data_IF_682658656872
#
_entry.id   IF_682658656872
#
_cell.length_a   1.000
_cell.length_b   1.000
_cell.length_c   1.000
_cell.angle_alpha   90.00
_cell.angle_beta   90.00
_cell.angle_gamma   90.00
#
_symmetry.space_group_name_H-M   'P 1'
#
loop_
_entity.id
_entity.type
_entity.pdbx_description
1 polymer ?
#
# COMPACT_ATOMS: atom_id res chain seq x y z
N UNK A 1 -23.75 1.72 5.83
CA UNK A 1 -22.43 1.48 6.55
C UNK A 1 -22.18 0.56 6.03
N UNK A 2 -21.02 0.36 5.76
CA UNK A 2 -19.38 -0.40 5.19
C UNK A 2 -18.80 -1.05 5.70
N UNK A 3 -18.30 -2.35 5.44
CA UNK A 3 -16.97 -2.94 5.66
C UNK A 3 -15.91 -2.74 4.98
N UNK A 4 -14.92 -2.97 5.56
CA UNK A 4 -13.49 -3.15 4.53
C UNK A 4 -12.77 -4.32 4.81
N UNK A 5 -12.49 -5.44 4.16
CA UNK A 5 -11.79 -6.21 4.82
C UNK A 5 -10.53 -6.12 3.91
N UNK A 6 -9.09 -5.81 4.56
CA UNK A 6 -7.95 -5.90 4.07
C UNK A 6 -7.14 -7.07 3.88
N UNK A 7 -7.47 -8.18 4.40
CA UNK A 7 -6.80 -9.83 4.92
C UNK A 7 -6.06 -9.04 5.94
N UNK A 8 -5.16 -8.83 6.56
CA UNK A 8 -4.46 -7.91 7.60
C UNK A 8 -5.31 -7.69 8.78
N UNK A 9 -6.52 -6.27 8.49
CA UNK A 9 -7.52 -6.20 9.82
C UNK A 9 -8.63 -5.16 8.75
N UNK A 10 -9.63 -5.69 9.73
CA UNK A 10 -11.01 -5.46 9.58
C UNK A 10 -11.40 -3.65 9.73
N UNK A 11 -12.01 -2.99 8.88
CA UNK A 11 -13.07 -1.59 8.63
C UNK A 11 -14.34 -1.20 9.16
N UNK A 12 -14.87 -1.03 9.74
CA UNK A 12 -16.23 -0.80 9.91
C UNK A 12 -16.76 0.58 9.77
N UNK A 13 -16.81 1.25 8.40
CA UNK A 13 -16.82 2.63 7.99
C UNK A 13 -18.62 2.83 8.47
N UNK A 14 -18.53 3.41 9.77
CA UNK A 14 -19.80 3.67 9.90
C UNK A 14 -20.76 4.74 9.40
N UNK A 15 -19.94 6.00 9.36
CA UNK A 15 -20.38 7.37 8.35
C UNK A 15 -19.21 7.51 7.37
N UNK A 16 -19.43 8.14 6.05
CA UNK A 16 -18.36 8.38 5.00
C UNK A 16 -19.94 9.81 4.20
N UNK A 17 -19.04 10.73 3.38
CA UNK A 17 -19.62 10.71 1.90
C UNK A 17 -19.83 9.87 1.38
N UNK A 18 -21.38 10.07 0.79
CA UNK A 18 -22.02 9.69 -0.53
C UNK A 18 -20.86 8.99 -1.35
N UNK A 19 -20.43 9.96 -1.98
CA UNK A 19 -18.97 9.51 -3.13
C UNK A 19 -17.78 8.71 -2.64
N UNK A 20 -17.63 9.07 -1.19
CA UNK A 20 -16.65 7.59 -0.64
C UNK A 20 -17.11 6.29 -0.41
N UNK A 21 -18.85 6.48 -0.22
CA UNK A 21 -19.24 4.94 -0.01
C UNK A 21 -19.05 4.30 -1.27
N UNK A 22 -19.22 5.26 -2.37
CA UNK A 22 -19.73 4.52 -3.73
C UNK A 22 -18.59 4.21 -4.07
N UNK A 23 -17.39 5.18 -4.09
CA UNK A 23 -15.98 4.11 -4.73
C UNK A 23 -15.35 3.01 -3.39
N UNK A 24 -16.05 2.73 -2.00
CA UNK A 24 -15.61 1.78 -1.34
C UNK A 24 -16.70 0.90 -2.03
N UNK A 25 -17.59 0.77 -2.34
CA UNK A 25 -18.63 -0.19 -3.27
C UNK A 25 -18.48 -0.72 -4.48
N UNK A 26 -17.42 0.01 -4.88
CA UNK A 26 -16.61 -0.01 -6.51
C UNK A 26 -15.02 -0.71 -6.13
N UNK A 27 -14.30 -0.30 -5.36
CA UNK A 27 -13.33 -0.74 -4.87
C UNK A 27 -12.61 -1.62 -4.40
N UNK A 28 -13.57 -2.21 -3.17
CA UNK A 28 -13.45 -3.21 -2.40
C UNK A 28 -14.82 -4.36 -2.78
N UNK A 29 -14.29 -5.35 -2.17
CA UNK A 29 -15.48 -6.56 -2.32
C UNK A 29 -16.53 -6.31 -1.40
N UNK A 30 -17.76 -6.42 -1.56
CA UNK A 30 -18.79 -6.74 -0.60
C UNK A 30 -18.31 -7.80 0.46
N UNK A 31 -18.71 -7.29 1.93
CA UNK A 31 -17.99 -8.14 2.98
C UNK A 31 -18.92 -7.72 4.19
N UNK A 32 -19.85 -9.18 5.06
CA UNK A 32 -20.71 -8.70 6.24
C UNK A 32 -19.58 -9.59 6.61
N UNK A 33 -19.23 -8.68 8.54
CA UNK A 33 -18.47 -9.21 9.41
C UNK A 33 -19.28 -8.73 10.15
N UNK A 34 -19.22 -10.01 11.31
CA UNK A 34 -19.45 -9.69 13.03
C UNK A 34 -18.68 -8.79 13.64
N UNK A 35 -17.55 -8.77 13.58
CA UNK A 35 -16.27 -7.92 14.03
C UNK A 35 -15.85 -7.02 13.04
N UNK A 36 -15.26 -6.02 13.39
CA UNK A 36 -14.24 -5.06 13.08
C UNK A 36 -13.17 -4.61 13.27
N UNK A 37 -11.99 -4.70 13.44
CA UNK A 37 -10.73 -4.13 14.43
C UNK A 37 -10.82 -2.95 14.94
N UNK A 38 -11.58 -1.89 13.52
CA UNK A 38 -11.39 -0.87 13.70
C UNK A 38 -12.64 -0.06 13.04
N UNK A 39 -13.29 1.21 14.32
CA UNK A 39 -14.63 1.47 13.72
C UNK A 39 -14.05 3.18 12.90
N UNK A 40 -14.25 3.58 12.10
CA UNK A 40 -14.13 4.72 11.25
C UNK A 40 -14.94 5.49 11.01
N UNK A 41 -14.81 7.15 10.85
CA UNK A 41 -15.73 7.76 10.57
C UNK A 41 -15.27 8.89 9.76
N UNK A 42 -16.11 9.28 8.66
CA UNK A 42 -15.73 10.76 7.74
C UNK A 42 -16.75 11.49 7.67
N UNK A 43 -16.74 12.80 8.59
CA UNK A 43 -18.15 13.76 8.64
C UNK A 43 -17.23 15.37 8.09
N UNK A 44 -18.21 15.75 7.55
CA UNK A 44 -18.44 17.55 7.53
C UNK A 44 -18.40 18.04 8.58
N UNK A 45 -17.60 18.66 9.10
CA UNK A 45 -18.18 19.95 9.87
C UNK A 45 -18.64 20.97 9.19
N UNK A 46 -19.49 21.76 10.85
CA UNK A 46 -20.44 22.84 10.57
C UNK A 46 -21.05 23.10 9.36
N UNK A 47 -22.51 23.37 9.63
CA UNK A 47 -23.54 23.75 8.51
C UNK A 47 -22.86 24.78 7.33
N UNK A 48 -22.34 26.07 8.37
CA UNK A 48 -21.88 27.04 7.56
C UNK A 48 -20.92 26.86 6.47
N UNK A 49 -20.02 26.39 7.33
CA UNK A 49 -18.76 25.96 6.40
C UNK A 49 -18.85 25.49 4.78
N UNK A 50 -19.70 24.55 5.18
CA UNK A 50 -20.58 23.76 3.65
C UNK A 50 -20.72 24.42 2.54
N UNK A 51 -21.20 25.46 2.47
CA UNK A 51 -21.28 26.12 1.69
C UNK A 51 -20.26 26.83 1.12
N UNK A 52 -18.97 27.57 1.36
CA UNK A 52 -18.18 28.37 1.04
C UNK A 52 -17.03 26.94 0.92
N UNK A 53 -16.19 26.62 1.97
CA UNK A 53 -14.89 25.28 1.72
C UNK A 53 -15.57 24.75 2.41
N UNK A 54 -15.73 23.53 1.40
CA UNK A 54 -16.47 22.28 2.56
C UNK A 54 -15.20 21.12 2.73
N UNK A 55 -15.17 20.78 4.22
CA UNK A 55 -14.21 20.09 4.85
C UNK A 55 -14.86 18.74 5.22
N UNK A 56 -13.99 18.16 5.21
CA UNK A 56 -14.08 16.49 6.09
C UNK A 56 -13.10 16.22 7.25
N UNK A 57 -13.70 15.56 8.23
CA UNK A 57 -12.72 15.23 9.59
C UNK A 57 -12.67 13.28 9.61
N UNK A 58 -11.34 13.33 9.81
CA UNK A 58 -11.64 11.61 9.85
C UNK A 58 -11.33 11.51 11.57
N UNK A 59 -11.92 10.56 11.71
CA UNK A 59 -12.55 9.80 13.51
C UNK A 59 -12.04 8.07 13.28
N UNK A 60 -11.31 8.37 14.35
CA UNK A 60 -11.60 6.94 15.03
C UNK A 60 -11.46 6.54 16.30
N UNK A 61 -13.31 6.10 16.59
CA UNK A 61 -13.85 6.67 17.63
C UNK A 61 -14.32 7.47 17.98
N UNK A 62 -13.44 8.18 19.03
CA UNK A 62 -13.68 9.98 19.61
C UNK A 62 -12.90 10.63 19.22
N UNK A 63 -11.28 9.85 18.60
CA UNK A 63 -10.55 10.07 18.12
C UNK A 63 -10.14 10.83 17.06
N UNK A 64 -9.41 12.41 16.38
CA UNK A 64 -9.42 12.83 15.15
C UNK A 64 -7.20 12.77 15.41
N UNK A 65 -6.58 12.19 14.44
CA UNK A 65 -4.93 12.55 14.27
C UNK A 65 -4.66 13.59 13.24
N UNK A 66 -5.64 13.91 13.11
CA UNK A 66 -5.46 14.74 11.47
C UNK A 66 -6.33 16.36 11.32
N UNK A 67 -5.70 17.14 11.04
CA UNK A 67 -6.31 18.44 10.70
C UNK A 67 -7.56 18.33 9.57
N UNK A 68 -8.79 18.62 9.04
CA UNK A 68 -10.00 18.99 8.31
C UNK A 68 -9.05 19.02 6.92
N UNK A 69 -9.44 18.16 5.88
CA UNK A 69 -9.35 18.19 4.39
C UNK A 69 -10.28 18.79 3.40
N UNK A 70 -10.16 19.38 2.52
CA UNK A 70 -11.24 19.49 1.55
C UNK A 70 -12.10 18.27 1.38
N UNK A 71 -13.44 18.33 0.97
CA UNK A 71 -14.27 17.50 0.77
C UNK A 71 -13.75 16.67 -0.54
N UNK A 72 -12.98 17.31 -1.62
CA UNK A 72 -12.98 16.44 -2.68
C UNK A 72 -11.66 15.66 -2.92
N UNK A 73 -11.07 15.32 -1.39
CA UNK A 73 -9.74 15.17 -1.18
C UNK A 73 -10.33 13.82 -0.05
N UNK A 74 -11.65 13.38 -0.08
CA UNK A 74 -12.34 12.65 1.19
C UNK A 74 -11.71 11.26 1.19
N UNK A 75 -11.62 10.72 -0.16
CA UNK A 75 -11.43 9.11 -0.18
C UNK A 75 -9.84 8.99 -0.03
N UNK A 76 -8.83 10.00 -0.70
CA UNK A 76 -7.25 9.91 -0.58
C UNK A 76 -7.29 9.89 1.31
N UNK A 77 -8.43 10.74 1.56
CA UNK A 77 -8.40 10.53 3.28
C UNK A 77 -8.57 9.39 4.22
N UNK A 78 -9.73 8.64 3.69
CA UNK A 78 -10.36 7.59 3.98
C UNK A 78 -8.97 6.74 4.24
N UNK A 79 -7.94 6.13 2.94
CA UNK A 79 -6.91 5.62 2.51
C UNK A 79 -6.04 6.17 4.06
N UNK A 80 -5.51 7.01 3.70
CA UNK A 80 -4.86 7.60 4.78
C UNK A 80 -5.32 7.23 6.36
N UNK A 81 -6.16 7.45 6.50
CA UNK A 81 -6.49 7.27 7.87
C UNK A 81 -6.52 5.95 8.29
N UNK A 82 -7.13 5.03 7.77
CA UNK A 82 -7.07 3.85 7.90
C UNK A 82 -5.73 3.33 8.01
N UNK A 83 -4.58 3.86 6.97
CA UNK A 83 -2.71 3.83 7.48
C UNK A 83 -2.43 4.01 8.52
N UNK A 84 -3.00 5.46 9.25
CA UNK A 84 -2.78 5.70 10.45
C UNK A 84 -3.17 4.73 11.48
N UNK A 85 -4.66 4.25 11.50
CA UNK A 85 -5.13 3.21 12.14
C UNK A 85 -4.36 1.68 12.58
N UNK A 86 -3.69 1.29 11.32
CA UNK A 86 -2.18 0.63 11.55
C UNK A 86 -1.11 0.95 11.93
N UNK A 87 -0.46 1.52 11.85
CA UNK A 87 0.56 2.08 11.91
C UNK A 87 0.42 2.74 13.74
N UNK A 88 -1.07 3.01 14.14
CA UNK A 88 -0.46 3.38 15.32
C UNK A 88 -0.86 2.38 16.59
N UNK A 89 -1.25 1.23 16.05
CA UNK A 89 -2.31 0.28 17.05
C UNK A 89 -1.69 -0.72 16.25
N UNK A 90 -1.26 -1.44 15.57
CA UNK A 90 -0.77 -2.69 15.26
C UNK A 90 0.94 -3.25 15.80
N UNK A 91 1.46 -2.97 17.18
CA UNK A 91 3.14 -2.92 17.27
C UNK A 91 3.39 -4.48 17.21
N UNK A 92 2.66 -5.39 16.97
CA UNK A 92 2.65 -6.81 17.20
C UNK A 92 3.11 -7.22 15.99
N UNK A 93 3.77 -6.29 14.70
CA UNK A 93 3.79 -6.71 13.42
C UNK A 93 4.80 -5.53 12.96
N UNK A 94 5.73 -5.84 12.31
CA UNK A 94 7.06 -4.84 11.85
C UNK A 94 6.06 -4.17 10.61
N UNK A 95 5.76 -2.51 10.84
CA UNK A 95 5.45 -2.19 9.61
C UNK A 95 6.83 -1.28 8.79
N UNK A 96 6.85 -1.88 7.27
CA UNK A 96 7.87 -1.17 6.38
C UNK A 96 7.06 -0.29 5.55
N UNK A 97 7.20 1.25 5.32
CA UNK A 97 6.80 1.28 4.02
C UNK A 97 7.29 0.90 2.75
N UNK A 98 6.70 0.15 2.20
CA UNK A 98 7.42 -0.66 0.80
C UNK A 98 6.18 -1.35 0.04
N UNK A 99 6.05 -1.77 -1.51
CA UNK A 99 5.18 -1.93 -2.17
C UNK A 99 5.37 -3.42 -1.37
N UNK A 100 4.71 -4.77 -1.68
CA UNK A 100 4.64 -6.11 -1.63
C UNK A 100 4.02 -6.72 -2.64
N UNK A 101 4.43 -7.57 -3.93
CA UNK A 101 3.98 -8.35 -4.26
C UNK A 101 4.50 -9.66 -4.15
N UNK A 102 3.41 -10.68 -4.63
CA UNK A 102 3.92 -12.06 -4.54
C UNK A 102 3.48 -12.75 -6.25
N UNK A 103 4.40 -13.91 -6.04
CA UNK A 103 4.30 -14.58 -6.98
C UNK A 103 4.43 -16.33 -6.62
N UNK A 104 3.74 -17.66 -6.90
CA UNK A 104 3.75 -18.60 -6.38
C UNK A 104 4.19 -19.03 -5.12
N UNK A 105 3.65 -18.12 -4.29
CA UNK A 105 3.97 -18.17 -2.82
C UNK A 105 4.54 -17.84 -1.94
N UNK A 106 5.54 -16.76 -2.78
CA UNK A 106 6.97 -16.18 -2.65
C UNK A 106 6.75 -14.31 -2.51
N UNK A 107 7.00 -13.55 -1.63
CA UNK A 107 6.82 -12.31 -1.90
C UNK A 107 8.52 -11.31 -1.85
N UNK A 108 8.18 -10.24 -3.05
CA UNK A 108 9.34 -9.72 -2.89
C UNK A 108 8.99 -8.42 -2.42
N UNK A 109 9.65 -7.85 -1.34
CA UNK A 109 9.49 -6.48 -0.92
C UNK A 109 10.23 -5.25 -1.68
N UNK A 110 9.44 -4.51 -1.90
CA UNK A 110 9.76 -2.66 -2.84
C UNK A 110 10.16 -1.93 -1.80
N UNK A 111 11.53 -1.61 -1.35
CA UNK A 111 11.25 -0.42 -0.37
C UNK A 111 11.40 0.66 -1.38
N UNK A 112 11.02 2.07 -1.16
CA UNK A 112 11.46 2.87 -1.89
C UNK A 112 10.81 4.49 -1.72
N UNK A 113 11.74 5.67 -1.81
CA UNK A 113 11.42 6.89 -1.07
C UNK A 113 10.07 7.45 -2.26
N UNK A 114 9.45 8.07 -1.59
CA UNK A 114 8.17 8.71 -2.10
C UNK A 114 8.27 9.36 -3.28
N UNK A 115 7.72 8.96 -4.97
CA UNK A 115 7.49 9.31 -5.75
C UNK A 115 9.01 8.80 -6.77
N UNK A 116 9.11 7.83 -6.59
CA UNK A 116 10.12 6.72 -6.94
C UNK A 116 9.66 5.76 -8.74
N UNK A 117 8.48 5.95 -8.30
CA UNK A 117 7.59 4.97 -9.31
C UNK A 117 6.97 3.46 -9.07
N UNK A 118 7.27 3.70 -7.33
CA UNK A 118 6.83 2.38 -7.03
C UNK A 118 5.18 1.72 -6.92
N UNK A 119 4.46 2.70 -6.82
CA UNK A 119 2.87 2.21 -6.99
C UNK A 119 2.64 2.06 -8.40
N UNK A 120 3.20 2.93 -9.32
CA UNK A 120 3.37 2.49 -10.68
C UNK A 120 4.08 1.15 -11.48
N UNK A 121 5.16 0.92 -10.76
CA UNK A 121 5.54 -0.89 -10.93
C UNK A 121 4.48 -1.26 -10.36
N UNK A 122 3.88 -1.31 -9.52
CA UNK A 122 3.25 -2.30 -8.53
C UNK A 122 2.05 -2.27 -9.23
N UNK A 123 1.46 -1.79 -9.91
CA UNK A 123 -0.16 -1.54 -10.60
C UNK A 123 0.36 -2.54 -11.84
N UNK A 124 1.10 -2.38 -12.53
CA UNK A 124 2.26 -2.98 -13.82
C UNK A 124 2.02 -4.42 -13.13
N UNK A 125 2.78 -4.57 -12.36
CA UNK A 125 3.06 -6.03 -12.11
C UNK A 125 1.85 -6.99 -11.92
N UNK A 126 0.55 -6.18 -10.98
CA UNK A 126 -0.39 -6.25 -10.20
C UNK A 126 -1.39 -7.15 -11.66
N UNK A 127 -1.70 -6.41 -12.96
CA UNK A 127 -2.26 -6.36 -13.76
C UNK A 127 -1.61 -7.50 -15.22
N UNK A 128 -0.02 -8.12 -14.68
CA UNK A 128 0.84 -8.57 -15.56
C UNK A 128 1.03 -9.77 -14.48
N UNK A 129 -0.45 -10.50 -13.55
CA UNK A 129 -0.36 -11.91 -13.11
C UNK A 129 0.75 -11.96 -11.91
N UNK A 130 1.14 -10.78 -11.31
CA UNK A 130 1.69 -10.82 -9.87
C UNK A 130 0.03 -10.52 -8.54
N UNK A 131 0.01 -11.24 -7.63
CA UNK A 131 -0.41 -11.04 -6.34
C UNK A 131 -0.13 -9.45 -5.75
N UNK A 132 -1.01 -8.55 -5.22
CA UNK A 132 -0.52 -7.90 -4.80
C UNK A 132 -0.85 -7.63 -2.99
N UNK A 133 0.18 -7.82 -2.54
CA UNK A 133 -0.36 -8.18 -0.77
C UNK A 133 -0.27 -6.64 -0.19
N UNK A 134 0.68 -5.60 -0.92
CA UNK A 134 0.22 -4.38 -0.37
C UNK A 134 0.84 -3.00 -1.13
N UNK A 135 0.75 -1.73 -1.24
CA UNK A 135 1.42 -0.75 -2.19
C UNK A 135 1.89 0.09 -1.12
N UNK A 136 1.76 0.08 -0.15
CA UNK A 136 1.90 0.77 0.96
C UNK A 136 2.81 0.40 2.65
N UNK A 137 2.31 -0.48 2.86
CA UNK A 137 2.37 -0.70 4.56
C UNK A 137 3.07 -2.36 3.93
N UNK A 138 4.05 -2.88 4.11
CA UNK A 138 4.28 -4.26 3.91
C UNK A 138 4.54 -4.68 6.11
N UNK A 139 3.46 -5.65 5.48
CA UNK A 139 3.40 -5.91 7.64
C UNK A 139 3.85 -7.21 7.40
N UNK A 140 5.02 -7.46 8.18
CA UNK A 140 5.93 -8.29 8.46
C UNK A 140 5.50 -9.49 10.06
N UNK A 141 5.12 -10.62 9.83
CA UNK A 141 5.07 -11.40 10.80
C UNK A 141 5.89 -11.81 11.78
N UNK A 142 6.57 -11.01 12.54
CA UNK A 142 7.89 -10.61 13.26
C UNK A 142 8.05 -12.35 13.91
N UNK A 143 7.11 -13.37 14.15
CA UNK A 143 7.53 -14.40 14.57
C UNK A 143 7.39 -15.66 13.42
N UNK A 144 6.49 -15.58 12.14
CA UNK A 144 6.91 -16.29 10.72
C UNK A 144 7.46 -15.90 10.18
N UNK A 145 8.01 -14.52 10.12
CA UNK A 145 9.16 -13.93 8.82
C UNK A 145 8.44 -14.38 7.42
N UNK A 146 6.84 -13.59 7.50
CA UNK A 146 5.84 -13.73 6.36
C UNK A 146 5.53 -12.03 6.20
N UNK A 147 5.01 -12.33 4.92
CA UNK A 147 4.10 -11.22 4.61
C UNK A 147 3.00 -11.41 4.59
N UNK A 148 2.07 -10.36 5.61
CA UNK A 148 0.48 -10.46 5.66
C UNK A 148 -0.19 -9.48 5.08
N UNK A 149 -0.92 -10.03 3.77
CA UNK A 149 -1.84 -9.15 2.84
C UNK A 149 -2.16 -8.05 3.53
N UNK A 150 -1.98 -6.55 3.01
CA UNK A 150 -2.75 -5.44 3.48
C UNK A 150 -3.51 -4.81 1.75
N UNK A 151 -4.21 -5.78 1.72
CA UNK A 151 -4.59 -5.57 0.52
C UNK A 151 -5.88 -4.34 0.31
N UNK A 152 -5.18 -3.24 -0.60
CA UNK A 152 -5.96 -1.80 -1.11
C UNK A 152 -5.87 -1.20 -2.16
N UNK A 153 -6.68 -0.35 -2.48
CA UNK A 153 -6.02 0.00 -3.84
C UNK A 153 -5.02 0.97 -3.77
N UNK A 154 -4.42 0.51 -5.11
CA UNK A 154 -3.36 1.46 -5.14
C UNK A 154 -3.27 2.73 -5.81
N UNK A 155 -2.53 3.62 -4.87
CA UNK A 155 -2.41 5.39 -4.97
C UNK A 155 -1.58 5.55 -6.10
N UNK A 156 -2.03 6.31 -7.55
CA UNK A 156 -1.25 6.26 -8.55
C UNK A 156 -1.53 7.60 -8.57
N UNK A 157 -0.33 8.29 -9.28
CA UNK A 157 -0.55 10.32 -9.07
C UNK A 157 -0.01 10.67 -10.58
N UNK A 158 -0.24 11.51 -11.07
CA UNK A 158 -0.01 12.85 -11.95
C UNK A 158 -0.04 11.33 -13.09
N UNK A 159 0.94 11.61 -14.19
CA UNK A 159 0.74 10.79 -15.46
C UNK A 159 0.79 9.81 -14.96
N UNK A 160 0.89 9.11 -13.94
CA UNK A 160 0.65 6.98 -13.83
C UNK A 160 -0.77 6.62 -13.76
N UNK A 161 -1.51 7.89 -13.81
CA UNK A 161 -2.53 7.69 -13.48
C UNK A 161 -2.84 7.36 -15.36
N UNK A 162 -2.84 8.57 -15.79
CA UNK A 162 -3.15 7.94 -17.26
C UNK A 162 -2.68 6.70 -18.18
N UNK A 163 -1.08 6.82 -17.75
CA UNK A 163 -0.31 5.48 -18.09
C UNK A 163 -0.69 4.28 -17.77
N UNK A 164 -1.24 3.98 -16.84
CA UNK A 164 -1.93 2.44 -16.24
C UNK A 164 -3.38 2.75 -16.86
N UNK A 165 -3.99 3.54 -17.33
CA UNK A 165 -4.97 3.44 -18.04
C UNK A 165 -5.20 2.63 -19.25
N UNK A 166 -3.75 3.44 -19.66
CA UNK A 166 -3.82 3.42 -20.97
C UNK A 166 -3.52 1.84 -21.58
N UNK A 167 -2.66 1.09 -20.66
CA UNK A 167 -1.88 -0.07 -20.61
C UNK A 167 -2.79 -0.82 -20.39
N UNK A 168 -3.57 -0.83 -19.56
CA UNK A 168 -4.87 -1.52 -19.09
C UNK A 168 -6.01 -1.02 -19.19
N UNK A 169 -6.90 -0.85 -20.27
CA UNK A 169 -8.29 -0.19 -20.35
C UNK A 169 -9.62 -0.19 -19.07
N UNK A 170 -9.61 -1.95 -19.11
CA UNK A 170 -10.37 -2.77 -18.02
C UNK A 170 -10.16 -1.88 -16.92
N UNK A 171 -9.05 -1.43 -16.18
CA UNK A 171 -8.97 -0.91 -14.83
C UNK A 171 -10.05 -0.35 -14.00
N UNK A 172 -10.87 -0.52 -13.31
CA UNK A 172 -11.62 0.62 -12.35
C UNK A 172 -10.78 1.28 -11.49
N UNK A 173 -11.09 2.62 -11.05
CA UNK A 173 -10.21 3.44 -10.73
C UNK A 173 -11.68 4.46 -9.67
N UNK A 174 -10.92 5.01 -8.81
CA UNK A 174 -12.20 6.77 -8.76
C UNK A 174 -11.53 7.78 -9.62
N UNK A 175 -12.73 8.54 -9.99
CA UNK A 175 -12.30 9.51 -10.26
C UNK A 175 -10.75 9.90 -9.50
N UNK A 176 -10.49 11.35 -10.16
CA UNK A 176 -9.06 12.17 -10.12
C UNK A 176 -9.31 13.00 -9.00
N UNK A 177 -8.81 12.73 -7.44
CA UNK A 177 -8.57 13.72 -7.15
C UNK A 177 -7.37 14.83 -7.40
N UNK A 178 -7.38 16.08 -7.35
CA UNK A 178 -6.88 17.35 -7.95
C UNK A 178 -5.94 17.95 -6.68
N UNK A 179 -4.96 18.47 -6.69
CA UNK A 179 -4.53 18.84 -5.79
C UNK A 179 -4.37 19.04 -5.00
N UNK A 180 -4.26 17.74 -4.18
CA UNK A 180 -3.56 16.93 -2.89
C UNK A 180 -2.35 17.59 -2.76
N UNK A 181 -1.58 17.29 -1.57
CA UNK A 181 -0.41 17.46 -1.29
C UNK A 181 1.04 16.68 -1.95
N UNK A 182 0.01 16.00 -2.73
CA UNK A 182 1.08 15.10 -3.39
C UNK A 182 0.65 14.73 -5.32
N UNK A 183 -0.41 16.04 -5.54
CA UNK A 183 -0.37 16.13 -7.21
C UNK A 183 -1.69 15.32 -6.81
N UNK A 184 -2.24 15.12 -8.11
CA UNK A 184 -3.19 14.62 -9.07
C UNK A 184 -3.37 12.81 -8.63
N UNK A 185 -4.37 12.66 -7.54
CA UNK A 185 -4.47 11.21 -7.18
C UNK A 185 -5.61 10.18 -7.79
N UNK A 186 -5.41 9.02 -8.07
CA UNK A 186 -6.28 7.86 -8.39
C UNK A 186 -6.13 6.42 -7.48
N UNK A 187 -7.32 6.33 -7.03
CA UNK A 187 -7.10 5.03 -6.62
C UNK A 187 -7.72 3.63 -7.61
N UNK A 188 -6.74 2.95 -7.68
CA UNK A 188 -7.10 1.89 -8.91
C UNK A 188 -7.16 0.37 -7.94
N UNK A 189 -8.26 -0.21 -8.31
CA UNK A 189 -8.93 -1.44 -7.79
C UNK A 189 -7.83 -2.35 -7.91
N UNK A 190 -7.44 -2.97 -7.16
CA UNK A 190 -6.57 -4.57 -6.71
C UNK A 190 -7.87 -5.47 -7.44
N UNK A 191 -6.92 -6.72 -8.25
CA UNK A 191 -7.37 -7.76 -9.16
C UNK A 191 -8.02 -8.27 -7.93
N UNK A 192 -9.11 -9.17 -8.54
CA UNK A 192 -9.82 -10.01 -7.54
C UNK A 192 -9.13 -11.55 -7.36
N UNK A 193 -7.77 -12.08 -8.06
CA UNK A 193 -6.95 -12.65 -7.17
C UNK A 193 -6.31 -12.22 -5.88
N UNK A 194 -5.87 -11.01 -5.99
CA UNK A 194 -5.34 -10.25 -4.64
C UNK A 194 -6.69 -9.93 -3.49
N UNK A 195 -7.62 -9.94 -4.07
CA UNK A 195 -8.99 -9.74 -2.54
C UNK A 195 -9.25 -11.06 -2.49
N UNK A 196 -9.25 -12.34 -3.18
CA UNK A 196 -9.88 -13.61 -3.13
C UNK A 196 -8.67 -14.22 -2.13
N UNK A 197 -7.32 -13.96 -2.07
CA UNK A 197 -5.94 -14.55 -1.66
C UNK A 197 -6.18 -13.71 -0.61
N UNK A 198 -6.75 -12.15 -0.06
CA UNK A 198 -5.86 -11.15 1.18
C UNK A 198 -5.58 -12.11 2.35
N UNK A 199 -5.88 -13.33 2.60
CA UNK A 199 -5.76 -13.78 3.98
C UNK A 199 -4.63 -14.77 3.98
N UNK A 200 -3.82 -15.01 2.67
CA UNK A 200 -2.87 -15.93 2.44
C UNK A 200 -1.92 -15.23 2.79
N UNK A 201 -1.10 -15.03 3.31
CA UNK A 201 0.67 -15.01 3.92
C UNK A 201 1.64 -15.33 2.43
N UNK A 202 2.28 -14.88 2.10
CA UNK A 202 3.64 -15.31 1.65
C UNK A 202 5.23 -15.16 2.28
N UNK A 203 5.87 -16.22 1.70
CA UNK A 203 7.30 -15.63 2.12
C UNK A 203 8.31 -15.01 2.01
N UNK A 204 8.70 -14.61 2.21
CA UNK A 204 9.56 -13.05 2.36
C UNK A 204 11.27 -14.17 1.10
N UNK A 205 11.53 -13.65 0.02
CA UNK A 205 12.70 -14.46 -0.64
C UNK A 205 13.22 -13.15 -1.33
N UNK A 206 12.88 -12.38 -1.37
CA UNK A 206 13.40 -11.07 -1.61
C UNK A 206 13.18 -9.50 -1.20
N UNK A 207 14.35 -8.27 -0.97
CA UNK A 207 14.25 -6.69 -0.99
C UNK A 207 14.94 -6.36 -2.14
N UNK A 208 13.97 -6.15 -2.84
CA UNK A 208 14.22 -5.56 -4.38
C UNK A 208 14.31 -3.86 -4.51
N UNK A 209 15.24 -3.12 -4.85
CA UNK A 209 15.04 -1.68 -4.56
C UNK A 209 15.05 -1.41 -6.56
N UNK A 210 13.75 -0.69 -6.87
CA UNK A 210 13.29 -0.13 -7.97
C UNK A 210 14.07 1.21 -7.92
N UNK A 211 14.49 1.05 -9.23
CA UNK A 211 15.00 2.40 -9.96
C UNK A 211 14.91 2.50 -11.41
N UNK A 212 13.75 3.35 -11.72
CA UNK A 212 12.95 3.55 -13.18
C UNK A 212 13.97 5.00 -13.28
N UNK A 213 15.11 4.28 -15.04
CA UNK A 213 15.83 5.81 -15.20
C UNK A 213 15.55 5.89 -16.64
N UNK A 214 14.41 4.55 -17.64
CA UNK A 214 13.80 4.61 -18.64
C UNK A 214 14.72 5.19 -19.64
N UNK A 215 16.57 4.43 -19.31
CA UNK A 215 17.17 4.06 -20.11
C UNK A 215 17.34 2.90 -20.32
N UNK A 216 18.10 2.42 -22.06
CA UNK A 216 17.80 0.81 -22.58
C UNK A 216 18.62 0.17 -21.37
N UNK A 217 18.34 -0.96 -20.99
CA UNK A 217 18.75 -2.60 -20.23
C UNK A 217 18.42 -2.48 -19.25
N UNK A 218 19.10 -2.97 -18.11
CA UNK A 218 18.81 -3.43 -16.98
C UNK A 218 20.36 -3.44 -15.90
N UNK A 219 20.59 -2.54 -14.72
CA UNK A 219 21.83 -2.97 -14.53
C UNK A 219 21.42 -3.20 -13.08
N UNK A 220 21.83 -4.12 -12.65
CA UNK A 220 21.63 -5.23 -11.32
C UNK A 220 22.77 -4.81 -10.09
N UNK A 221 22.53 -4.36 -9.28
CA UNK A 221 23.07 -4.03 -7.82
C UNK A 221 23.34 -4.84 -7.06
N UNK A 222 23.99 -6.09 -6.45
CA UNK A 222 23.82 -6.96 -5.45
C UNK A 222 24.71 -5.93 -4.12
N UNK A 223 23.34 -6.05 -3.19
CA UNK A 223 23.02 -4.81 -2.17
C UNK A 223 23.72 -5.94 -1.21
N UNK A 224 24.76 -5.26 0.06
CA UNK A 224 25.14 -5.94 1.60
C UNK A 224 24.10 -5.90 2.64
N UNK A 225 23.69 -6.65 3.31
CA UNK A 225 22.70 -7.21 4.28
C UNK A 225 22.17 -5.98 5.28
N UNK A 226 23.61 -5.29 5.27
CA UNK A 226 23.66 -4.10 6.62
C UNK A 226 23.01 -2.76 6.00
N UNK A 227 23.73 -2.82 4.17
CA UNK A 227 22.78 -1.10 3.55
C UNK A 227 21.47 -1.48 4.05
N UNK A 228 20.90 -3.10 3.29
CA UNK A 228 19.36 -2.93 2.76
C UNK A 228 18.74 -2.60 4.81
N UNK A 229 19.16 -3.60 5.60
CA UNK A 229 18.90 -3.80 6.88
C UNK A 229 18.85 -2.43 7.44
N UNK A 230 19.67 -1.18 7.38
CA UNK A 230 19.47 0.29 7.31
C UNK A 230 18.08 1.00 7.18
N UNK A 231 18.16 0.39 5.14
CA UNK A 231 17.12 1.19 4.60
C UNK A 231 15.63 0.80 5.07
N UNK A 232 15.66 -0.69 5.62
CA UNK A 232 14.50 -0.99 5.82
C UNK A 232 13.98 -0.48 7.40
N UNK A 233 14.81 -0.31 8.09
CA UNK A 233 14.36 0.15 9.48
C UNK A 233 14.21 1.87 9.51
N UNK A 234 14.96 2.60 8.48
CA UNK A 234 14.54 3.72 7.93
C UNK A 234 13.25 4.02 7.13
N UNK A 235 13.00 2.97 6.92
CA UNK A 235 11.36 3.48 6.36
C UNK A 235 10.39 2.29 6.98
N UNK A 236 10.58 2.01 8.40
CA UNK A 236 10.14 1.14 9.47
C UNK A 236 8.89 2.17 10.02
N UNK A 237 8.06 2.33 10.11
CA UNK A 237 6.81 2.69 10.99
C UNK A 237 6.81 2.59 12.58
N UNK A 238 7.31 1.38 13.19
CA UNK A 238 7.18 1.22 14.28
C UNK A 238 8.62 0.78 14.50
N UNK A 239 9.28 0.89 14.30
CA UNK A 239 10.78 0.45 14.70
C UNK A 239 11.35 0.63 15.65
N UNK A 240 11.27 1.87 16.18
CA UNK A 240 11.65 2.22 17.54
C UNK A 240 10.86 1.74 18.50
N UNK A 241 9.82 1.70 17.96
CA UNK A 241 8.86 1.61 19.28
C UNK A 241 8.82 0.00 19.80
N UNK A 242 9.09 -0.49 18.77
CA UNK A 242 9.02 -2.24 19.02
C UNK A 242 10.53 -2.49 19.56
N UNK A 243 11.92 -1.68 19.14
CA UNK A 243 12.68 -2.14 19.66
C UNK A 243 13.95 -3.18 19.07
N UNK A 244 13.89 -3.98 20.07
CA UNK A 244 15.10 -5.06 19.74
C UNK A 244 14.18 -6.50 19.08
N UNK A 245 13.27 -6.62 18.58
CA UNK A 245 12.20 -7.30 18.50
C UNK A 245 12.21 -6.73 16.70
N UNK A 246 12.02 -5.96 16.06
CA UNK A 246 11.65 -5.37 15.32
C UNK A 246 13.47 -5.49 14.42
N UNK A 247 14.41 -5.47 15.24
CA UNK A 247 16.03 -5.61 15.02
C UNK A 247 16.31 -6.74 14.42
N UNK A 248 15.64 -7.78 15.10
CA UNK A 248 16.02 -9.51 15.17
C UNK A 248 15.28 -9.93 13.52
N UNK A 249 13.83 -9.23 13.70
CA UNK A 249 13.01 -9.67 12.72
C UNK A 249 13.69 -9.19 11.38
N UNK A 250 14.51 -7.93 11.40
CA UNK A 250 14.58 -7.41 9.72
C UNK A 250 15.86 -8.12 9.61
N UNK A 251 16.63 -8.28 10.56
CA UNK A 251 18.12 -9.31 10.54
C UNK A 251 17.83 -10.33 9.60
N UNK A 252 16.87 -11.22 10.66
CA UNK A 252 16.91 -12.89 9.75
C UNK A 252 15.90 -12.09 8.15
N UNK A 253 15.46 -11.14 8.17
CA UNK A 253 14.36 -11.29 7.01
C UNK A 253 15.19 -10.85 5.87
N UNK A 254 16.45 -9.87 6.19
CA UNK A 254 17.35 -9.40 4.63
C UNK A 254 18.31 -10.47 5.08
N UNK A 255 18.81 -11.52 6.18
CA UNK A 255 19.53 -12.88 6.07
C UNK A 255 18.91 -13.29 5.19
N UNK A 256 17.90 -14.07 4.99
CA UNK A 256 17.10 -14.98 4.10
C UNK A 256 16.67 -14.52 2.65
N UNK A 257 16.84 -13.20 2.19
CA UNK A 257 16.18 -12.40 1.15
C UNK A 257 17.55 -12.28 0.39
N UNK A 258 16.68 -12.22 -1.08
CA UNK A 258 18.01 -12.08 -2.05
C UNK A 258 17.77 -10.07 -2.26
N UNK A 259 18.93 -9.52 -1.90
CA UNK A 259 19.33 -8.25 -1.98
C UNK A 259 19.24 -7.53 -2.92
N UNK A 260 19.13 -6.76 -3.66
CA UNK A 260 19.23 -5.93 -4.88
C UNK A 260 18.43 -4.79 -5.09
N UNK A 261 19.51 -3.65 -6.00
CA UNK A 261 19.00 -2.48 -6.72
C UNK A 261 18.97 -2.80 -7.85
N UNK A 262 17.93 -2.60 -8.59
CA UNK A 262 17.68 -2.56 -9.87
C UNK A 262 17.43 -1.54 -10.71
N UNK A 263 18.47 -1.04 -11.76
CA UNK A 263 17.86 0.30 -12.32
C UNK A 263 17.59 -0.84 -13.78
N UNK A 264 16.55 0.12 -13.98
CA UNK A 264 15.65 -0.60 -15.41
C UNK A 264 14.66 0.62 -16.04
N UNK A 265 14.93 0.29 -17.51
CA UNK A 265 13.90 1.55 -18.54
C UNK A 265 12.64 0.98 -19.10
N UNK A 266 12.83 -0.68 -18.86
CA UNK A 266 11.35 -1.11 -19.51
C UNK A 266 11.18 -2.50 -18.26
N UNK A 267 9.81 -2.11 -17.77
CA UNK A 267 9.27 -2.88 -16.44
C UNK A 267 9.41 -4.65 -16.72
N UNK A 268 9.19 -4.93 -18.43
CA UNK A 268 9.40 -6.70 -18.81
C UNK A 268 10.68 -6.68 -18.18
N UNK A 269 11.90 -6.40 -18.54
CA UNK A 269 12.93 -6.36 -17.83
C UNK A 269 13.16 -6.92 -16.53
N UNK A 270 12.66 -5.89 -16.08
CA UNK A 270 12.81 -6.07 -14.43
C UNK A 270 11.82 -7.16 -13.95
N UNK A 271 10.69 -7.37 -14.28
CA UNK A 271 9.93 -8.79 -13.92
C UNK A 271 10.52 -9.70 -14.71
N UNK A 272 11.78 -9.77 -15.64
CA UNK A 272 12.01 -10.77 -16.15
C UNK A 272 13.48 -11.70 -15.30
N UNK A 273 14.08 -10.22 -14.53
CA UNK A 273 14.97 -10.65 -13.61
C UNK A 273 14.45 -10.94 -12.35
N UNK A 274 13.54 -10.85 -11.88
CA UNK A 274 12.88 -11.00 -10.41
C UNK A 274 12.42 -12.57 -10.41
N UNK A 275 11.99 -13.13 -11.53
CA UNK A 275 11.64 -14.30 -12.10
C UNK A 275 12.57 -15.50 -11.95
N UNK A 276 13.78 -15.02 -12.84
CA UNK A 276 15.38 -15.22 -12.60
C UNK A 276 15.94 -15.60 -11.57
N UNK A 277 16.39 -14.59 -11.16
CA UNK A 277 17.35 -14.44 -10.01
C UNK A 277 16.90 -13.69 -8.62
N UNK A 278 15.24 -13.94 -8.20
CA UNK A 278 14.55 -13.86 -6.84
C UNK A 278 13.78 -14.85 -6.49
N UNK A 279 13.14 -15.68 -7.39
CA UNK A 279 12.26 -16.15 -7.23
C UNK A 279 12.57 -17.61 -7.32
#
# INVERSE_FOLDING_TARGET
MRYIDTGFVSFKVRSAPKSVLSNIDVLYPEVELDFADFTIELKQEALLRRLFKPQISFYHGNHTAFRPLPLSQAYPFLEWGMNWCVAAHMFNYLIIHAAVLEKDGKAIIFPAPPGSGKSTLTAYMMFNGWRLLSDEMAVIDMQKLEVRPSVRPICLKNDSIGLIKKLFPQTVSTGIARDTQKGDVAHVKPTSESFERRHETAKIVGVVFPKYTGAEGVDIYQLSKADVLMSLKENSFNFDTIGVEAFECLKKVVEMSACFEVEYGDTNDFIRFLESDVL
#
